data_IF_428885255690
#
_entry.id   IF_428885255690
#
_cell.length_a   1.000
_cell.length_b   1.000
_cell.length_c   1.000
_cell.angle_alpha   90.00
_cell.angle_beta   90.00
_cell.angle_gamma   90.00
#
_symmetry.space_group_name_H-M   'P 1'
#
loop_
_entity.id
_entity.type
_entity.pdbx_description
1 polymer ?
#
# COMPACT_ATOMS: atom_id res chain seq x y z
N UNK A 1 6.87 -48.06 -40.63
CA UNK A 1 7.07 -47.91 -39.67
C UNK A 1 6.31 -46.02 -39.46
N UNK A 2 5.74 -46.67 -37.79
CA UNK A 2 4.94 -46.07 -37.06
C UNK A 2 5.53 -45.02 -36.23
N UNK A 3 5.99 -43.63 -35.86
CA UNK A 3 6.07 -42.81 -35.01
C UNK A 3 5.20 -42.89 -34.05
N UNK A 4 5.48 -43.21 -32.69
CA UNK A 4 4.52 -42.99 -31.39
C UNK A 4 5.57 -41.92 -30.82
N UNK A 5 4.88 -41.06 -30.51
CA UNK A 5 4.76 -39.75 -29.35
C UNK A 5 4.52 -40.42 -28.07
N UNK A 6 5.49 -40.42 -27.28
CA UNK A 6 5.18 -40.59 -25.89
C UNK A 6 5.14 -38.84 -25.17
N UNK A 7 3.63 -38.78 -24.63
CA UNK A 7 3.83 -37.65 -24.20
C UNK A 7 4.13 -38.31 -22.55
N UNK A 8 5.56 -37.27 -22.22
CA UNK A 8 6.08 -36.97 -20.93
C UNK A 8 4.67 -36.35 -20.32
N UNK A 9 3.56 -37.36 -18.83
CA UNK A 9 3.04 -36.68 -18.15
C UNK A 9 4.21 -36.42 -16.80
N UNK A 10 4.42 -34.74 -16.88
CA UNK A 10 4.61 -34.56 -15.49
C UNK A 10 4.27 -35.01 -14.03
N UNK A 11 4.57 -35.95 -13.31
CA UNK A 11 3.69 -36.06 -12.13
C UNK A 11 4.51 -34.90 -11.24
N UNK A 12 3.90 -33.59 -10.91
CA UNK A 12 4.00 -32.70 -10.13
C UNK A 12 2.85 -33.36 -8.79
N UNK A 13 3.83 -33.52 -8.00
CA UNK A 13 2.80 -33.78 -6.79
C UNK A 13 2.22 -32.47 -6.26
N UNK A 14 1.34 -32.27 -5.72
CA UNK A 14 0.34 -30.64 -5.15
C UNK A 14 1.36 -30.48 -3.72
N UNK A 15 1.72 -29.24 -4.01
CA UNK A 15 2.62 -28.55 -3.30
C UNK A 15 2.13 -28.37 -2.21
N UNK A 16 2.21 -28.90 -0.53
CA UNK A 16 1.14 -28.85 0.65
C UNK A 16 1.51 -27.58 0.64
N UNK A 17 0.18 -27.00 0.98
CA UNK A 17 -0.09 -25.43 1.58
C UNK A 17 0.24 -25.60 3.02
N UNK A 18 1.42 -24.56 3.42
CA UNK A 18 2.44 -24.09 4.61
C UNK A 18 1.04 -24.06 5.44
N UNK A 19 0.84 -24.14 6.99
CA UNK A 19 0.20 -23.69 7.71
C UNK A 19 0.58 -22.47 7.71
N UNK A 20 0.04 -21.48 7.39
CA UNK A 20 0.17 -20.20 7.92
C UNK A 20 0.26 -19.92 10.07
N UNK A 21 1.25 -19.66 10.31
CA UNK A 21 1.22 -19.40 11.73
C UNK A 21 0.20 -17.71 11.93
N UNK A 22 -0.58 -17.59 11.73
CA UNK A 22 -1.31 -15.67 11.79
C UNK A 22 -1.46 -15.97 13.83
N UNK A 23 -0.79 -15.37 14.44
CA UNK A 23 -1.54 -14.99 15.82
C UNK A 23 -2.16 -13.92 15.63
N UNK A 24 -3.25 -13.99 15.85
CA UNK A 24 -4.84 -13.75 15.81
C UNK A 24 -4.66 -13.17 17.11
N UNK A 25 -4.48 -11.49 17.75
CA UNK A 25 -4.67 -11.24 19.09
C UNK A 25 -6.24 -10.94 18.53
N UNK A 26 -7.07 -11.83 19.48
CA UNK A 26 -8.92 -11.55 19.12
C UNK A 26 -9.58 -10.75 20.00
N UNK A 27 -9.31 -9.20 19.30
CA UNK A 27 -10.37 -8.47 19.59
C UNK A 27 -11.41 -8.72 18.79
N UNK A 28 -11.98 -8.80 18.61
CA UNK A 28 -13.57 -9.51 17.66
C UNK A 28 -13.84 -8.60 16.52
N UNK A 29 -12.88 -7.73 15.95
CA UNK A 29 -12.91 -7.13 14.79
C UNK A 29 -12.05 -7.57 13.51
N UNK A 30 -11.10 -8.14 13.98
CA UNK A 30 -9.96 -8.61 12.93
C UNK A 30 -10.42 -10.30 12.34
N UNK A 31 -11.20 -10.49 11.17
CA UNK A 31 -11.33 -11.43 10.82
C UNK A 31 -10.24 -12.13 9.62
N UNK A 32 -10.58 -13.11 8.84
CA UNK A 32 -9.24 -13.81 8.30
C UNK A 32 -9.27 -13.15 6.49
N UNK A 33 -10.03 -12.20 6.50
CA UNK A 33 -10.72 -11.43 5.48
C UNK A 33 -9.75 -9.93 5.65
N UNK A 34 -9.65 -9.89 6.98
CA UNK A 34 -8.76 -8.85 7.22
C UNK A 34 -7.00 -8.62 6.51
N UNK A 35 -6.87 -10.31 6.74
CA UNK A 35 -5.43 -10.60 6.36
C UNK A 35 -5.52 -11.09 4.75
N UNK A 36 -6.69 -11.53 4.15
CA UNK A 36 -6.65 -11.58 2.49
C UNK A 36 -6.65 -10.14 2.48
N UNK A 37 -7.39 -9.22 2.55
CA UNK A 37 -7.37 -7.95 2.07
C UNK A 37 -5.55 -7.35 2.03
N UNK A 38 -4.76 -7.70 3.12
CA UNK A 38 -3.68 -7.01 2.82
C UNK A 38 -2.99 -7.66 1.73
N UNK A 39 -3.02 -8.82 2.01
CA UNK A 39 -1.97 -9.74 0.52
C UNK A 39 -2.97 -9.72 -0.44
N UNK A 40 -4.05 -9.34 -0.88
CA UNK A 40 -4.34 -8.89 -1.85
C UNK A 40 -4.25 -7.82 -2.90
N UNK A 41 -3.82 -6.17 -1.48
CA UNK A 41 -3.65 -5.48 -2.19
C UNK A 41 -2.49 -5.31 -1.91
N UNK A 42 -1.64 -5.44 -1.32
CA UNK A 42 -0.14 -5.00 -1.08
C UNK A 42 1.14 -6.09 -1.17
N UNK A 43 0.36 -7.04 -1.53
CA UNK A 43 1.28 -8.43 -1.68
C UNK A 43 1.91 -9.34 -0.55
N UNK A 44 1.18 -8.43 0.94
CA UNK A 44 2.28 -8.97 1.84
C UNK A 44 1.11 -10.27 2.93
N UNK A 45 2.02 -11.45 2.81
CA UNK A 45 1.14 -12.72 2.78
C UNK A 45 1.45 -12.88 5.07
N UNK A 46 1.93 -11.96 5.63
CA UNK A 46 2.47 -12.04 6.62
C UNK A 46 2.40 -10.57 7.58
N UNK A 47 1.75 -10.31 8.90
CA UNK A 47 1.40 -9.21 9.43
C UNK A 47 0.28 -9.45 10.38
N UNK A 48 1.14 -8.42 11.69
CA UNK A 48 0.21 -8.12 12.75
C UNK A 48 -0.92 -7.15 12.52
N UNK A 49 -2.52 -7.63 12.66
CA UNK A 49 -3.08 -7.07 12.27
C UNK A 49 -3.49 -6.74 13.95
N UNK A 50 -4.22 -5.32 14.38
CA UNK A 50 -4.74 -4.87 15.36
C UNK A 50 -5.66 -3.82 14.51
N UNK A 51 -6.62 -3.37 16.39
CA UNK A 51 -7.96 -3.06 15.31
C UNK A 51 -7.58 -1.02 15.47
N UNK A 52 -6.14 -0.85 15.22
CA UNK A 52 -6.24 0.51 15.12
C UNK A 52 -5.10 0.45 13.86
N UNK A 53 -5.12 -1.01 13.15
CA UNK A 53 -4.19 -0.88 12.10
C UNK A 53 -5.05 -0.47 10.72
N UNK A 54 -4.30 0.51 9.64
CA UNK A 54 -4.97 1.44 8.93
C UNK A 54 -4.23 1.04 7.39
N UNK A 55 -4.66 0.93 6.69
CA UNK A 55 -4.04 0.81 5.06
C UNK A 55 -2.99 1.55 4.66
N UNK A 56 -2.79 2.70 5.57
CA UNK A 56 -1.57 3.56 4.79
C UNK A 56 -0.17 2.57 5.62
N UNK A 57 -0.65 2.09 6.70
CA UNK A 57 0.78 1.32 7.25
C UNK A 57 1.44 0.23 6.51
N UNK A 58 0.72 -0.13 5.33
CA UNK A 58 0.97 -1.15 4.47
C UNK A 58 1.67 -0.92 3.12
N UNK A 59 1.20 0.01 2.75
CA UNK A 59 1.59 1.02 1.59
C UNK A 59 2.63 1.67 1.23
N UNK A 60 3.51 0.93 0.54
CA UNK A 60 5.34 1.19 0.53
C UNK A 60 5.00 2.21 -0.77
N UNK A 61 4.96 3.52 0.03
CA UNK A 61 5.33 4.95 -0.43
C UNK A 61 7.01 4.70 -0.23
N UNK A 62 7.46 4.30 -1.57
CA UNK A 62 8.84 4.42 -2.19
C UNK A 62 9.55 5.90 -2.38
N UNK A 63 8.57 7.01 -3.01
CA UNK A 63 9.25 7.90 -2.76
C UNK A 63 8.72 9.19 -1.18
N UNK A 64 9.78 8.87 -0.37
CA UNK A 64 10.11 9.85 1.01
C UNK A 64 9.63 11.19 0.56
N UNK A 65 8.68 11.62 0.73
CA UNK A 65 8.00 12.84 0.45
C UNK A 65 8.60 13.93 0.62
N UNK A 66 9.41 14.95 0.13
CA UNK A 66 10.49 16.15 1.12
C UNK A 66 11.46 15.91 0.20
N UNK A 67 11.70 14.74 -0.45
CA UNK A 67 13.23 14.93 -1.62
C UNK A 67 13.07 16.02 -2.68
N UNK A 68 14.14 17.46 -2.48
CA UNK A 68 14.19 18.38 -3.61
C UNK A 68 15.79 18.13 -3.82
N UNK A 69 15.91 18.60 -5.44
CA UNK A 69 17.04 18.49 -6.01
C UNK A 69 17.17 20.08 -6.05
N UNK A 70 17.72 21.11 -5.23
CA UNK A 70 18.23 22.27 -5.10
C UNK A 70 19.51 22.10 -5.16
N UNK A 71 19.94 23.69 -5.30
CA UNK A 71 21.43 24.21 -5.39
C UNK A 71 21.54 24.75 -3.94
N UNK A 72 23.17 23.61 -3.72
CA UNK A 72 23.35 24.21 -2.33
C UNK A 72 23.07 25.29 -1.53
N UNK A 73 23.30 26.43 -2.65
CA UNK A 73 22.98 28.34 -2.03
C UNK A 73 21.76 28.45 -1.98
N UNK A 74 20.44 26.83 -1.75
CA UNK A 74 18.94 27.16 -1.64
C UNK A 74 18.49 26.61 -0.25
N UNK A 75 19.53 25.64 0.01
CA UNK A 75 19.74 25.13 1.70
C UNK A 75 19.69 25.96 2.88
N UNK A 76 18.64 26.44 4.03
CA UNK A 76 18.55 26.87 4.31
C UNK A 76 20.47 26.73 5.78
N UNK A 77 20.63 27.42 6.43
CA UNK A 77 22.35 27.56 6.82
C UNK A 77 22.15 26.11 8.10
N UNK A 78 20.81 26.49 8.96
CA UNK A 78 20.89 25.23 9.77
C UNK A 78 20.83 23.66 9.27
N UNK A 79 20.42 23.57 7.98
CA UNK A 79 20.51 22.16 7.40
C UNK A 79 21.85 21.64 6.43
N UNK A 80 22.55 23.38 6.01
CA UNK A 80 24.04 22.75 5.64
C UNK A 80 25.26 22.14 6.03
N UNK A 81 24.91 22.25 7.64
CA UNK A 81 25.86 21.44 8.36
C UNK A 81 26.06 19.71 8.01
N UNK A 82 24.70 19.04 7.22
CA UNK A 82 24.64 17.99 6.83
C UNK A 82 25.73 17.57 5.68
N UNK A 83 25.94 18.63 4.40
CA UNK A 83 26.07 18.99 3.77
C UNK A 83 28.10 18.72 3.86
N UNK A 84 28.50 19.45 5.20
CA UNK A 84 30.06 20.08 5.47
C UNK A 84 30.91 19.06 5.23
N UNK A 85 30.60 17.27 5.38
CA UNK A 85 31.28 16.36 5.47
C UNK A 85 31.87 16.01 3.76
N UNK A 86 30.75 16.60 2.57
CA UNK A 86 31.11 16.54 1.42
C UNK A 86 31.46 17.25 0.62
N UNK A 87 31.73 19.11 1.35
CA UNK A 87 32.40 19.81 0.37
C UNK A 87 33.58 20.12 1.46
N UNK A 88 35.17 20.20 1.21
CA UNK A 88 36.28 20.78 1.77
C UNK A 88 36.12 22.35 2.18
N UNK A 89 35.45 22.43 1.11
CA UNK A 89 35.59 23.83 1.47
C UNK A 89 33.90 24.74 0.75
N UNK A 90 33.06 25.25 1.59
CA UNK A 90 32.39 26.53 0.80
C UNK A 90 32.58 27.41 -0.26
N UNK A 91 33.05 27.20 -1.65
CA UNK A 91 33.35 27.52 -2.69
C UNK A 91 32.71 28.19 -3.18
N UNK A 92 32.65 29.45 -3.93
CA UNK A 92 31.33 30.02 -4.42
C UNK A 92 31.08 29.09 -5.89
N UNK A 93 32.22 28.24 -6.20
CA UNK A 93 31.34 27.09 -7.55
C UNK A 93 30.80 26.15 -6.78
N UNK A 94 30.91 25.39 -5.13
CA UNK A 94 30.14 24.42 -4.68
C UNK A 94 28.71 25.17 -3.94
N UNK A 95 28.16 26.24 -4.52
CA UNK A 95 27.51 26.82 -3.82
C UNK A 95 26.37 26.39 -4.96
N UNK A 96 26.70 26.43 -6.83
CA UNK A 96 25.70 26.18 -7.37
C UNK A 96 25.37 24.78 -7.97
N UNK A 97 26.13 23.72 -7.14
CA UNK A 97 26.14 22.39 -6.84
C UNK A 97 24.58 22.02 -6.95
N UNK A 98 24.27 20.65 -7.48
CA UNK A 98 23.01 20.22 -6.95
C UNK A 98 23.05 19.25 -5.80
N UNK A 99 22.03 19.21 -5.12
CA UNK A 99 22.03 18.63 -3.96
C UNK A 99 20.58 18.08 -3.26
N UNK A 100 20.38 16.78 -2.50
CA UNK A 100 19.13 16.40 -2.33
C UNK A 100 19.07 16.91 -0.94
N UNK A 101 17.98 17.71 -0.73
CA UNK A 101 17.77 18.37 0.44
C UNK A 101 16.57 17.29 0.74
N UNK A 102 16.11 17.84 2.49
CA UNK A 102 14.85 16.91 2.76
C UNK A 102 14.29 17.86 3.85
N UNK A 103 13.60 19.39 3.38
CA UNK A 103 12.82 20.22 3.75
C UNK A 103 12.35 19.79 5.07
N UNK A 104 12.06 19.97 6.39
CA UNK A 104 11.24 19.59 7.09
C UNK A 104 9.54 19.81 6.29
N UNK A 105 8.92 19.04 6.13
CA UNK A 105 7.68 18.71 5.29
C UNK A 105 6.36 19.78 6.58
N UNK A 106 5.92 20.97 6.14
CA UNK A 106 4.69 21.30 6.65
C UNK A 106 3.93 20.87 7.14
N UNK A 107 2.91 21.34 7.88
CA UNK A 107 1.37 19.85 8.32
C UNK A 107 0.75 20.54 7.55
N UNK A 108 0.76 21.01 6.53
CA UNK A 108 -0.35 21.37 5.55
C UNK A 108 -0.05 20.48 4.30
N UNK A 109 1.23 20.36 4.30
CA UNK A 109 1.58 19.36 3.08
C UNK A 109 1.86 18.12 3.31
N UNK A 110 2.35 17.92 4.37
CA UNK A 110 1.77 16.52 5.45
C UNK A 110 -0.01 15.82 5.03
N UNK A 111 -0.85 16.60 4.91
CA UNK A 111 -2.53 16.41 4.80
C UNK A 111 -2.85 16.72 3.61
N UNK A 112 -1.80 17.50 2.35
CA UNK A 112 -2.01 17.02 0.85
C UNK A 112 -1.35 15.90 0.39
N UNK A 113 -0.05 15.12 1.29
CA UNK A 113 0.23 14.10 0.88
C UNK A 113 -0.52 13.16 1.63
N UNK A 114 -0.84 13.04 2.61
CA UNK A 114 -2.09 11.96 2.72
C UNK A 114 -3.46 11.88 2.06
N UNK A 115 -3.98 13.15 2.03
CA UNK A 115 -5.07 13.27 1.39
C UNK A 115 -4.87 12.66 -0.22
N UNK A 116 -3.74 12.86 -0.82
CA UNK A 116 -3.46 12.02 -1.98
C UNK A 116 -3.45 10.51 -1.95
N UNK A 117 -2.48 9.95 -0.90
CA UNK A 117 -2.22 8.50 -0.09
C UNK A 117 -3.64 7.94 -0.08
N UNK A 118 -4.54 8.55 0.52
CA UNK A 118 -6.07 8.24 0.76
C UNK A 118 -6.71 8.07 -0.14
N UNK A 119 -6.83 9.20 -1.81
CA UNK A 119 -7.26 8.69 -2.66
C UNK A 119 -6.69 7.46 -3.43
N UNK A 120 -5.46 7.96 -3.63
CA UNK A 120 -4.70 6.33 -4.20
C UNK A 120 -4.87 4.97 -3.44
N UNK A 121 -5.17 4.63 -2.04
CA UNK A 121 -5.67 3.65 -1.13
C UNK A 121 -6.96 3.37 -2.23
N UNK A 122 -7.86 4.18 -1.95
CA UNK A 122 -9.75 4.13 -2.32
C UNK A 122 -9.83 3.43 -3.67
N UNK A 123 -8.69 4.34 -4.47
CA UNK A 123 -9.18 3.92 -6.20
C UNK A 123 -8.38 2.23 -6.42
N UNK A 124 -7.27 2.30 -5.37
CA UNK A 124 -7.09 0.68 -5.75
C UNK A 124 -7.82 -0.23 -4.80
N UNK A 125 -8.29 0.06 -3.81
CA UNK A 125 -9.90 -0.53 -3.47
C UNK A 125 -10.70 -1.24 -4.44
N UNK A 126 -11.02 0.01 -5.21
CA UNK A 126 -12.35 0.18 -6.23
C UNK A 126 -11.80 -0.44 -7.47
N UNK A 127 -11.23 -0.43 -8.01
CA UNK A 127 -10.32 -1.35 -9.09
C UNK A 127 -10.02 -2.66 -8.74
N UNK A 128 -9.64 -2.81 -7.95
CA UNK A 128 -8.96 -4.48 -6.95
C UNK A 128 -10.33 -5.42 -6.86
N UNK A 129 -11.50 -4.66 -6.39
CA UNK A 129 -13.00 -5.67 -5.79
C UNK A 129 -14.27 -5.22 -6.45
N UNK A 130 -13.76 -4.46 -7.73
CA UNK A 130 -15.15 -3.70 -8.37
C UNK A 130 -15.84 -3.29 -7.64
N UNK A 131 -15.84 -2.25 -6.53
CA UNK A 131 -17.14 -1.68 -5.96
C UNK A 131 -16.69 -0.21 -5.72
N UNK A 132 -17.84 0.95 -5.70
CA UNK A 132 -17.43 2.19 -5.08
C UNK A 132 -17.51 2.19 -3.61
N UNK A 133 -16.62 3.32 -3.08
CA UNK A 133 -16.34 3.70 -2.07
C UNK A 133 -16.82 4.49 -1.07
N UNK A 134 -17.66 5.37 -2.23
CA UNK A 134 -18.32 6.82 -2.38
C UNK A 134 -19.20 6.30 -1.30
N UNK A 135 -19.70 5.81 -0.39
CA UNK A 135 -20.60 5.82 0.39
C UNK A 135 -20.04 4.94 1.56
N UNK A 136 -18.01 4.80 1.85
CA UNK A 136 -17.84 4.59 3.21
C UNK A 136 -17.90 5.48 4.08
N UNK A 137 -18.23 5.09 5.04
CA UNK A 137 -18.82 5.82 6.43
C UNK A 137 -17.86 7.09 7.14
N UNK A 138 -16.33 5.99 6.81
CA UNK A 138 -15.39 6.67 7.77
C UNK A 138 -14.11 7.68 6.92
N UNK A 139 -13.66 8.65 7.80
CA UNK A 139 -12.67 9.07 7.06
C UNK A 139 -11.55 8.34 7.31
N UNK A 140 -10.93 7.38 8.29
CA UNK A 140 -9.69 6.49 8.29
C UNK A 140 -10.05 4.91 7.76
N UNK A 141 -9.11 4.41 6.83
CA UNK A 141 -9.17 3.45 5.97
C UNK A 141 -8.70 2.13 7.39
N UNK A 142 -8.84 2.27 8.56
CA UNK A 142 -9.25 1.34 9.26
C UNK A 142 -9.11 -0.27 8.46
N UNK A 143 -8.52 -1.18 8.45
CA UNK A 143 -7.92 -2.54 7.92
C UNK A 143 -9.76 -3.65 7.71
N UNK A 144 -10.02 -3.36 9.35
CA UNK A 144 -11.29 -4.35 9.58
C UNK A 144 -12.75 -3.73 9.18
N UNK A 145 -12.62 -2.56 9.03
CA UNK A 145 -13.68 -1.53 8.71
C UNK A 145 -13.84 -1.41 7.16
N UNK A 146 -12.91 -1.49 6.13
CA UNK A 146 -12.77 -1.45 4.97
C UNK A 146 -12.98 -3.18 4.44
N UNK A 147 -12.66 -3.54 5.07
CA UNK A 147 -12.47 -5.54 5.10
C UNK A 147 -14.39 -5.63 4.77
N UNK A 148 -15.27 -5.11 6.31
CA UNK A 148 -16.41 -4.92 5.97
C UNK A 148 -17.30 -4.35 5.63
N UNK A 149 -16.80 -3.36 4.97
CA UNK A 149 -17.58 -2.61 3.61
C UNK A 149 -17.41 -3.37 2.92
N UNK A 150 -16.17 -3.86 1.98
CA UNK A 150 -16.46 -4.44 0.93
C UNK A 150 -16.48 -5.50 0.85
N UNK A 151 -17.06 -6.25 1.90
CA UNK A 151 -17.78 -7.40 2.12
C UNK A 151 -19.28 -7.47 2.11
N UNK A 152 -19.62 -6.29 2.85
CA UNK A 152 -21.46 -5.98 2.54
C UNK A 152 -21.46 -5.71 1.01
N UNK A 153 -20.65 -4.75 0.32
CA UNK A 153 -20.96 -4.07 -1.55
C UNK A 153 -20.72 -5.35 -1.88
N UNK A 154 -19.85 -6.33 -1.72
CA UNK A 154 -19.64 -7.80 -2.64
C UNK A 154 -21.32 -8.79 -2.41
N UNK A 155 -21.62 -8.62 -0.96
CA UNK A 155 -22.77 -9.70 -0.95
C UNK A 155 -24.43 -9.16 -1.61
N UNK A 156 -24.08 -7.45 -1.66
CA UNK A 156 -24.86 -6.92 -2.72
C UNK A 156 -24.89 -6.67 -3.97
N UNK A 157 -23.92 -6.77 -4.51
CA UNK A 157 -23.85 -7.34 -5.60
C UNK A 157 -24.23 -8.65 -6.48
N UNK A 158 -23.77 -9.62 -5.77
CA UNK A 158 -24.15 -11.30 -5.85
C UNK A 158 -25.61 -11.63 -6.10
N UNK A 159 -26.20 -10.49 -4.67
CA UNK A 159 -27.97 -10.72 -4.66
C UNK A 159 -28.24 -10.53 -5.70
N UNK A 160 -27.79 -9.51 -6.40
CA UNK A 160 -28.44 -8.26 -7.15
C UNK A 160 -28.63 -9.22 -8.48
N UNK A 161 -27.74 -9.63 -8.89
CA UNK A 161 -27.14 -10.89 -10.16
C UNK A 161 -28.32 -12.09 -10.37
N UNK A 162 -28.37 -12.23 -8.98
CA UNK A 162 -29.71 -13.74 -8.88
C UNK A 162 -31.03 -13.15 -9.30
N UNK A 163 -31.36 -11.69 -9.02
CA UNK A 163 -32.53 -11.58 -9.29
C UNK A 163 -32.56 -10.79 -11.21
N UNK A 164 -31.73 -11.13 -11.31
CA UNK A 164 -31.62 -10.37 -12.48
C UNK A 164 -31.56 -11.78 -13.92
N UNK A 165 -31.44 -13.15 -13.15
CA UNK A 165 -31.72 -14.10 -13.90
C UNK A 165 -33.01 -14.56 -14.29
N UNK A 166 -34.20 -14.50 -13.07
CA UNK A 166 -35.52 -14.82 -12.94
C UNK A 166 -36.54 -14.12 -13.45
N UNK A 167 -36.69 -13.06 -14.74
CA UNK A 167 -37.54 -12.51 -15.31
C UNK A 167 -37.52 -12.85 -17.02
#
# INVERSE_FOLDING_TARGET
MKNNKESKKSNEKPVPLREKNVKIHSDGKIDDFCFELIEILFGISSMLLTDKSELDHFDLVDEIAGHMQVKLSEVPEVDLEHYSDYFETWAPEDLERLVVWYPPISDEKWDEINSTRKKHLIKLIESTFNISMDDYPDDSLYVWKVARFIKKKLAFTNENLYYHCNL
#
